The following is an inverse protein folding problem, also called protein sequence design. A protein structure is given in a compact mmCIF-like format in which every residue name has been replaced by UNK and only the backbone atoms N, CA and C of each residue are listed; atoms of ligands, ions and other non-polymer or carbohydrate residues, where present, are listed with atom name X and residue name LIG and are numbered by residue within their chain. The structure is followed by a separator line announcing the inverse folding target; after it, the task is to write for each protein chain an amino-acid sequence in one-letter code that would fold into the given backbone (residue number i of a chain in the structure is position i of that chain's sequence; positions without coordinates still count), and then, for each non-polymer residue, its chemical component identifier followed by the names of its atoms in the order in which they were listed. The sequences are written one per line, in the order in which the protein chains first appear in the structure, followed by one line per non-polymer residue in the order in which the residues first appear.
data_IF_397531930252
#
_entry.id   IF_397531930252
#
_cell.length_a   1.000
_cell.length_b   1.000
_cell.length_c   1.000
_cell.angle_alpha   90.00
_cell.angle_beta   90.00
_cell.angle_gamma   90.00
#
_symmetry.space_group_name_H-M   'P 1'
#
loop_
_entity.id
_entity.type
_entity.pdbx_description
1 polymer ?
#
# COMPACT_ATOMS: atom_id res chain seq x y z
N UNK A 1 -36.44 -31.42 23.52
CA UNK A 1 -34.74 -31.39 23.41
C UNK A 1 -34.40 -30.28 24.12
N UNK A 2 -33.20 -30.19 25.22
CA UNK A 2 -32.92 -28.64 25.71
C UNK A 2 -31.49 -28.39 24.44
N UNK A 3 -32.14 -26.96 23.84
CA UNK A 3 -30.99 -26.49 22.66
C UNK A 3 -30.86 -24.75 23.42
N UNK A 4 -29.85 -24.14 23.30
CA UNK A 4 -29.22 -23.26 24.02
C UNK A 4 -29.39 -22.40 22.32
N UNK A 5 -29.98 -21.41 22.28
CA UNK A 5 -30.98 -20.05 21.43
C UNK A 5 -29.85 -19.02 21.81
N UNK A 6 -29.11 -18.62 22.69
CA UNK A 6 -28.45 -17.69 23.22
C UNK A 6 -27.04 -17.05 22.41
N UNK A 7 -27.17 -16.62 21.52
CA UNK A 7 -26.15 -15.99 20.11
C UNK A 7 -24.96 -14.88 21.18
N UNK A 8 -25.26 -14.55 21.67
CA UNK A 8 -24.23 -13.34 22.79
C UNK A 8 -23.32 -14.17 24.03
N UNK A 9 -24.22 -15.34 24.68
CA UNK A 9 -23.20 -15.82 25.49
C UNK A 9 -22.45 -17.30 24.90
N UNK A 10 -20.83 -16.53 25.05
CA UNK A 10 -20.24 -17.79 24.86
C UNK A 10 -20.05 -18.10 23.47
N UNK A 11 -19.17 -19.08 23.08
CA UNK A 11 -19.27 -19.89 21.75
C UNK A 11 -20.36 -20.80 21.74
N UNK A 12 -20.42 -21.64 20.54
CA UNK A 12 -21.84 -22.61 20.45
C UNK A 12 -20.35 -23.98 20.75
N UNK A 13 -19.30 -23.53 21.14
CA UNK A 13 -18.57 -24.88 21.40
C UNK A 13 -18.42 -24.62 23.02
N UNK A 14 -18.67 -23.74 24.02
CA UNK A 14 -18.40 -23.55 25.34
C UNK A 14 -20.11 -24.21 25.88
N UNK A 15 -20.93 -23.65 25.06
CA UNK A 15 -22.47 -24.15 25.30
C UNK A 15 -22.55 -25.15 24.90
N UNK A 16 -22.45 -25.93 23.93
CA UNK A 16 -22.37 -27.27 23.44
C UNK A 16 -21.76 -28.75 24.58
N UNK A 17 -20.83 -27.89 24.86
CA UNK A 17 -20.34 -28.16 25.82
C UNK A 17 -20.36 -28.27 27.39
N UNK A 18 -21.27 -27.80 27.98
CA UNK A 18 -21.92 -27.36 29.00
C UNK A 18 -23.25 -28.02 28.97
N UNK A 19 -23.91 -27.80 27.88
CA UNK A 19 -25.25 -28.95 27.85
C UNK A 19 -24.56 -30.50 28.31
N UNK A 20 -23.48 -30.99 27.43
CA UNK A 20 -22.98 -32.29 27.60
C UNK A 20 -22.40 -32.75 28.79
N UNK A 21 -21.48 -31.80 29.71
CA UNK A 21 -21.35 -32.03 31.14
C UNK A 21 -22.40 -32.17 31.82
N UNK A 22 -23.65 -31.46 31.77
CA UNK A 22 -24.22 -31.60 32.70
C UNK A 22 -25.22 -32.07 32.60
N UNK A 23 -25.36 -33.04 31.84
CA UNK A 23 -26.04 -33.95 31.36
C UNK A 23 -27.55 -33.81 30.40
N UNK A 24 -27.83 -32.42 30.27
CA UNK A 24 -28.86 -31.60 29.60
C UNK A 24 -29.02 -32.30 28.25
N UNK A 25 -27.82 -32.46 27.84
CA UNK A 25 -27.39 -33.55 26.17
C UNK A 25 -27.17 -34.47 26.11
N UNK A 26 -28.06 -36.15 25.02
CA UNK A 26 -27.43 -37.27 25.56
C UNK A 26 -26.15 -37.42 24.55
N UNK A 27 -25.49 -38.51 24.66
CA UNK A 27 -24.30 -38.49 24.13
C UNK A 27 -24.56 -38.92 22.36
N UNK A 28 -25.69 -39.62 22.25
CA UNK A 28 -26.37 -39.67 21.13
C UNK A 28 -26.98 -38.42 20.26
N UNK A 29 -26.44 -37.33 21.12
CA UNK A 29 -27.20 -36.12 20.51
C UNK A 29 -26.01 -35.22 20.58
N UNK A 30 -24.81 -35.23 20.34
CA UNK A 30 -24.05 -34.73 20.12
C UNK A 30 -23.34 -34.42 18.73
N UNK A 31 -23.62 -33.27 18.80
CA UNK A 31 -23.38 -33.17 16.88
C UNK A 31 -21.93 -33.42 16.77
N UNK A 32 -22.23 -33.94 15.08
CA UNK A 32 -21.02 -34.14 14.04
C UNK A 32 -19.90 -33.40 14.78
N UNK A 33 -20.12 -31.78 14.22
CA UNK A 33 -19.24 -31.14 14.17
C UNK A 33 -18.50 -30.88 15.95
N UNK A 34 -19.15 -31.58 17.26
CA UNK A 34 -18.27 -31.08 18.49
C UNK A 34 -17.36 -31.57 18.13
N UNK A 35 -17.06 -33.00 17.57
CA UNK A 35 -15.64 -34.26 18.01
C UNK A 35 -14.31 -33.12 16.66
N UNK A 36 -14.99 -32.99 15.67
CA UNK A 36 -14.18 -32.26 14.62
C UNK A 36 -13.54 -31.16 15.32
N UNK A 37 -14.65 -30.12 16.31
CA UNK A 37 -13.66 -29.01 16.76
C UNK A 37 -12.54 -29.22 17.68
N UNK A 38 -13.29 -30.27 18.68
CA UNK A 38 -12.27 -30.67 20.32
C UNK A 38 -10.75 -31.03 19.60
N UNK A 39 -11.21 -31.91 18.57
CA UNK A 39 -9.63 -32.36 17.74
C UNK A 39 -8.60 -31.17 17.13
N UNK A 40 -9.35 -30.53 16.67
CA UNK A 40 -8.72 -29.10 15.67
C UNK A 40 -9.38 -28.11 15.75
N UNK A 41 -9.02 -27.60 17.29
CA UNK A 41 -9.86 -26.46 17.76
C UNK A 41 -9.36 -24.79 16.81
N UNK A 42 -10.46 -24.17 16.63
CA UNK A 42 -9.59 -22.80 15.90
C UNK A 42 -8.77 -21.77 16.66
N UNK A 43 -7.84 -21.07 16.05
CA UNK A 43 -6.61 -20.74 16.81
C UNK A 43 -7.34 -19.63 18.13
N UNK A 44 -8.61 -18.51 17.31
CA UNK A 44 -9.16 -18.02 17.75
C UNK A 44 -10.73 -18.23 18.05
N UNK A 45 -11.06 -18.13 19.47
CA UNK A 45 -12.62 -18.57 19.74
C UNK A 45 -13.56 -16.64 19.09
N UNK A 46 -14.49 -17.13 18.30
CA UNK A 46 -15.43 -16.40 18.38
C UNK A 46 -16.06 -15.57 19.55
N UNK A 47 -15.94 -14.50 20.03
CA UNK A 47 -15.99 -13.76 20.80
C UNK A 47 -17.70 -12.48 20.30
N UNK A 48 -18.52 -12.83 20.73
CA UNK A 48 -19.32 -12.34 20.65
C UNK A 48 -19.66 -10.69 20.96
N UNK A 49 -18.63 -10.86 22.03
CA UNK A 49 -18.92 -9.30 22.85
C UNK A 49 -17.82 -8.43 22.05
N UNK A 50 -16.99 -8.84 21.42
CA UNK A 50 -15.57 -8.26 20.88
C UNK A 50 -16.32 -7.67 19.60
N UNK A 51 -16.82 -6.18 19.99
CA UNK A 51 -16.63 -5.30 19.17
C UNK A 51 -15.81 -5.14 18.60
N UNK A 52 -15.82 -4.85 17.10
CA UNK A 52 -14.43 -4.68 16.26
C UNK A 52 -13.35 -3.99 17.13
N UNK A 53 -12.34 -4.14 17.32
CA UNK A 53 -11.68 -3.55 18.31
C UNK A 53 -11.27 -2.51 17.27
N UNK A 54 -11.02 -1.42 18.09
CA UNK A 54 -10.38 -0.77 17.42
C UNK A 54 -9.10 -0.56 16.58
N UNK A 55 -8.41 -1.42 16.09
CA UNK A 55 -7.47 -1.99 14.94
C UNK A 55 -7.98 -1.13 13.75
N UNK A 56 -9.66 -0.72 13.36
CA UNK A 56 -8.96 0.08 12.03
C UNK A 56 -7.47 1.06 11.98
N UNK A 57 -7.26 1.70 13.27
CA UNK A 57 -5.74 2.03 13.72
C UNK A 57 -4.54 1.36 13.36
N UNK A 58 -4.38 0.90 13.34
CA UNK A 58 -3.31 -0.64 13.24
C UNK A 58 -2.74 -0.74 11.09
N UNK A 59 -3.76 -1.01 10.83
CA UNK A 59 -3.32 -1.21 9.19
C UNK A 59 -2.01 -0.11 8.77
N UNK A 60 -0.93 -0.49 8.77
CA UNK A 60 -0.13 -0.38 8.22
C UNK A 60 -0.01 0.06 6.42
N UNK A 61 0.24 1.16 5.89
CA UNK A 61 0.46 1.05 4.50
C UNK A 61 1.67 0.44 3.83
N UNK A 62 1.19 -0.56 3.00
CA UNK A 62 2.41 -1.11 2.50
C UNK A 62 3.23 -0.86 1.34
N UNK A 63 4.21 -0.40 1.69
CA UNK A 63 5.00 0.74 0.59
C UNK A 63 6.44 -0.31 0.77
N UNK A 64 7.05 -0.46 -0.50
CA UNK A 64 7.97 -0.76 -1.18
C UNK A 64 9.47 0.15 -1.62
N UNK A 65 10.70 -0.09 -1.14
CA UNK A 65 11.66 0.81 -1.77
C UNK A 65 11.47 0.68 -3.12
N UNK A 66 11.47 -0.01 -3.99
CA UNK A 66 10.89 0.01 -5.08
C UNK A 66 9.80 0.99 -5.93
N UNK A 67 8.97 1.51 -5.06
CA UNK A 67 7.64 2.06 -5.63
C UNK A 67 8.04 3.18 -5.85
N UNK A 68 9.12 3.91 -4.99
CA UNK A 68 10.37 5.25 -5.64
C UNK A 68 10.48 5.44 -6.80
N UNK A 69 11.05 4.34 -7.45
CA UNK A 69 11.70 4.06 -8.45
C UNK A 69 10.69 4.36 -9.79
N UNK A 70 9.64 3.47 -9.49
CA UNK A 70 8.29 3.04 -9.81
C UNK A 70 7.53 4.70 -10.16
N UNK A 71 7.24 5.55 -9.26
CA UNK A 71 6.93 6.30 -9.24
C UNK A 71 7.15 7.22 -10.37
N UNK A 72 8.31 8.05 -10.16
CA UNK A 72 9.45 8.47 -11.23
C UNK A 72 9.09 7.72 -12.62
N UNK A 73 9.15 6.54 -12.77
CA UNK A 73 9.12 5.60 -14.06
C UNK A 73 7.40 6.40 -14.76
N UNK A 74 6.25 6.42 -13.71
CA UNK A 74 5.15 6.25 -14.25
C UNK A 74 4.76 7.70 -14.63
N UNK A 75 5.50 9.09 -13.62
CA UNK A 75 5.81 10.26 -13.90
C UNK A 75 6.13 10.47 -15.45
N UNK A 76 7.25 10.30 -15.91
CA UNK A 76 8.10 10.31 -17.33
C UNK A 76 7.42 9.73 -18.39
N UNK A 77 6.47 8.04 -18.28
CA UNK A 77 6.75 7.78 -19.16
C UNK A 77 4.46 7.41 -19.35
N UNK A 78 4.62 7.75 -18.61
CA UNK A 78 2.51 7.18 -18.04
C UNK A 78 2.80 5.83 -18.20
N UNK A 79 1.41 5.31 -18.55
CA UNK A 79 1.06 3.92 -19.01
C UNK A 79 1.30 3.24 -20.22
N UNK A 80 2.67 2.46 -20.48
CA UNK A 80 3.47 2.42 -21.88
C UNK A 80 3.10 0.93 -22.24
N UNK A 81 2.38 0.38 -21.34
CA UNK A 81 2.47 -1.03 -21.59
C UNK A 81 0.68 -1.14 -20.92
N UNK A 82 0.06 -2.27 -21.61
CA UNK A 82 -1.03 -3.37 -21.72
C UNK A 82 -0.55 -4.25 -20.46
N UNK A 83 -1.07 -4.07 -19.37
CA UNK A 83 -0.87 -5.49 -18.35
C UNK A 83 -1.51 -6.18 -18.59
N UNK A 84 -1.05 -7.91 -18.51
CA UNK A 84 -1.99 -8.85 -18.56
C UNK A 84 -1.29 -9.22 -16.86
N UNK A 85 -2.88 -9.56 -16.19
CA UNK A 85 -2.72 -9.83 -14.88
C UNK A 85 -2.63 -11.69 -14.80
N UNK A 86 -2.82 -12.05 -15.97
CA UNK A 86 -3.13 -14.04 -15.80
C UNK A 86 -1.72 -14.43 -16.09
N UNK A 87 -0.55 -13.55 -16.74
CA UNK A 87 0.81 -13.85 -17.37
C UNK A 87 1.60 -13.77 -16.36
N UNK A 88 2.95 -14.53 -15.71
CA UNK A 88 3.81 -14.10 -14.99
C UNK A 88 5.03 -13.60 -15.97
N UNK A 89 4.61 -12.26 -16.98
CA UNK A 89 5.32 -11.70 -17.52
C UNK A 89 5.80 -10.32 -16.69
N UNK A 90 6.96 -10.13 -16.39
CA UNK A 90 8.07 -8.93 -16.17
C UNK A 90 6.98 -7.33 -16.94
N UNK A 91 6.36 -6.22 -16.47
CA UNK A 91 5.99 -5.43 -16.77
C UNK A 91 7.38 -4.79 -17.00
N UNK A 92 7.27 -4.05 -18.26
CA UNK A 92 7.93 -2.36 -18.13
C UNK A 92 9.04 -1.74 -16.85
N UNK A 93 7.57 -1.52 -16.32
CA UNK A 93 8.56 -0.67 -14.80
C UNK A 93 8.96 -1.39 -14.30
N UNK A 94 8.69 -3.43 -13.88
CA UNK A 94 9.04 -4.02 -13.23
C UNK A 94 10.90 -4.50 -13.99
N UNK A 95 10.75 -4.47 -15.14
CA UNK A 95 12.18 -4.88 -15.87
C UNK A 95 12.67 -3.40 -15.66
N UNK A 96 12.47 -2.29 -15.11
CA UNK A 96 13.03 -1.24 -14.92
C UNK A 96 13.90 -0.84 -13.97
N UNK A 97 12.54 -1.51 -13.10
CA UNK A 97 13.17 -1.78 -11.31
C UNK A 97 14.17 -2.71 -10.87
N UNK A 98 13.99 -4.01 -11.52
CA UNK A 98 15.41 -4.59 -11.20
C UNK A 98 16.48 -4.01 -11.90
N UNK A 99 16.29 -3.81 -13.28
CA UNK A 99 17.55 -2.94 -13.83
C UNK A 99 18.10 -1.72 -13.05
N UNK A 100 17.29 -0.83 -12.69
CA UNK A 100 17.81 0.21 -11.58
C UNK A 100 18.32 -0.27 -10.23
N UNK A 101 18.15 -1.46 -9.72
CA UNK A 101 18.62 -2.21 -8.57
C UNK A 101 19.61 -2.63 -8.75
N UNK A 102 19.89 -3.92 -9.84
CA UNK A 102 20.71 -4.05 -10.12
C UNK A 102 22.22 -3.00 -10.43
N UNK A 103 22.00 -2.05 -10.93
CA UNK A 103 22.96 -1.47 -11.39
C UNK A 103 23.34 -0.46 -10.57
N UNK A 104 22.31 0.19 -9.50
CA UNK A 104 22.63 0.69 -8.42
C UNK A 104 23.81 -0.01 -7.35
N UNK A 105 23.63 -1.33 -7.17
CA UNK A 105 24.51 -2.04 -6.69
C UNK A 105 26.34 -2.19 -7.43
N UNK A 106 25.92 -1.79 -8.66
CA UNK A 106 27.50 -2.02 -9.16
C UNK A 106 28.37 -0.80 -9.18
N UNK A 107 27.55 -0.03 -9.36
CA UNK A 107 28.20 1.14 -9.14
C UNK A 107 28.46 1.91 -7.17
N UNK A 108 27.78 1.84 -6.47
CA UNK A 108 28.06 1.74 -5.32
C UNK A 108 29.61 0.98 -4.51
N UNK A 109 29.68 -0.15 -5.73
CA UNK A 109 31.49 -1.05 -5.38
C UNK A 109 32.45 -0.06 -6.23
N UNK A 110 31.82 1.03 -7.20
CA UNK A 110 32.46 1.45 -8.14
C UNK A 110 33.44 2.56 -7.03
N UNK A 111 32.32 3.29 -6.88
CA UNK A 111 32.74 4.58 -5.63
C UNK A 111 32.41 4.15 -3.90
N UNK A 112 32.95 3.65 -3.31
CA UNK A 112 33.12 3.26 -1.82
C UNK A 112 32.40 4.67 -0.97
N UNK A 113 32.67 5.69 -1.05
CA UNK A 113 32.11 6.70 -0.79
C UNK A 113 31.19 7.25 -0.35
N UNK A 114 30.31 6.47 -1.46
CA UNK A 114 28.56 7.17 -1.24
C UNK A 114 27.45 6.11 -0.55
N UNK A 115 27.88 5.81 1.01
CA UNK A 115 27.25 4.94 2.04
C UNK A 115 26.44 6.15 2.32
N UNK A 116 25.44 6.65 1.48
CA UNK A 116 24.15 7.44 2.39
C UNK A 116 23.45 6.41 3.54
N UNK A 117 23.88 6.88 4.74
CA UNK A 117 23.11 6.34 6.09
C UNK A 117 23.54 5.20 6.33
N UNK A 118 24.38 4.68 7.24
CA UNK A 118 23.91 4.31 8.40
C UNK A 118 23.19 5.02 9.64
N UNK A 119 22.21 6.62 9.50
CA UNK A 119 21.65 7.03 9.75
C UNK A 119 20.14 6.66 9.56
N UNK A 120 19.88 5.87 8.35
CA UNK A 120 18.18 5.32 7.73
C UNK A 120 17.98 4.05 8.48
N UNK A 121 19.08 3.44 9.08
CA UNK A 121 18.97 1.84 9.47
C UNK A 121 18.70 2.23 11.13
N UNK A 122 19.50 3.03 11.81
CA UNK A 122 19.47 3.76 13.06
C UNK A 122 18.43 4.51 13.30
N UNK A 123 17.60 4.83 12.49
CA UNK A 123 16.37 5.89 12.64
C UNK A 123 15.08 4.92 12.79
N UNK A 124 15.32 3.50 11.75
CA UNK A 124 14.04 2.22 11.62
C UNK A 124 14.36 1.67 13.40
N UNK A 125 15.13 1.54 14.10
CA UNK A 125 15.66 1.44 15.21
C UNK A 125 14.81 1.81 16.50
N UNK A 126 14.73 2.74 16.28
CA UNK A 126 13.91 4.13 17.18
C UNK A 126 12.37 4.09 17.36
N UNK A 127 11.92 3.95 17.42
CA UNK A 127 10.29 4.63 17.63
C UNK A 127 9.78 5.52 17.64
N UNK A 128 9.37 5.98 16.89
CA UNK A 128 8.07 7.89 17.24
C UNK A 128 8.53 8.77 17.47
N UNK A 129 7.97 9.69 17.16
CA UNK A 129 8.02 10.99 17.12
C UNK A 129 8.71 11.98 17.07
N UNK A 130 8.68 12.38 15.54
CA UNK A 130 9.25 13.52 14.96
C UNK A 130 8.76 14.45 13.93
N UNK A 131 8.35 15.50 14.21
CA UNK A 131 7.69 16.59 12.73
C UNK A 131 8.78 16.53 11.59
N UNK A 132 8.12 16.12 10.07
CA UNK A 132 9.53 16.63 9.03
C UNK A 132 9.96 17.83 9.18
N UNK A 133 11.07 18.19 9.79
CA UNK A 133 11.56 19.22 9.04
C UNK A 133 12.36 19.50 7.44
N UNK A 134 11.79 20.03 6.97
CA UNK A 134 12.23 20.53 5.51
C UNK A 134 13.44 20.87 5.52
N UNK A 135 13.80 19.76 5.40
CA UNK A 135 15.19 19.90 4.43
C UNK A 135 16.19 18.37 4.22
N UNK A 136 15.54 18.12 3.21
CA UNK A 136 15.89 16.69 2.65
C UNK A 136 15.51 17.20 1.09
N UNK A 137 16.32 17.83 0.62
CA UNK A 137 16.47 17.78 -0.65
C UNK A 137 17.30 17.08 -1.43
N UNK A 138 16.72 15.73 -2.30
CA UNK A 138 17.82 15.01 -2.72
C UNK A 138 18.89 15.59 -3.37
N UNK A 139 20.64 15.10 -2.78
CA UNK A 139 21.33 15.53 -3.43
C UNK A 139 21.61 15.42 -5.19
N UNK A 140 21.55 16.64 -5.85
CA UNK A 140 21.71 16.54 -7.45
C UNK A 140 22.19 15.48 -8.17
N UNK A 141 23.08 14.85 -7.50
CA UNK A 141 23.62 14.25 -8.03
C UNK A 141 22.93 12.38 -7.75
N UNK A 142 22.85 12.35 -7.22
CA UNK A 142 21.36 10.89 -7.12
C UNK A 142 20.16 11.22 -8.36
N UNK A 143 19.86 12.19 -8.60
CA UNK A 143 18.65 12.99 -9.70
C UNK A 143 19.07 12.36 -11.18
N UNK A 144 20.60 12.99 -11.46
CA UNK A 144 21.26 12.29 -12.39
C UNK A 144 21.31 11.18 -12.83
N UNK A 145 21.80 10.52 -11.68
CA UNK A 145 22.02 9.10 -12.14
C UNK A 145 21.02 8.15 -12.47
N UNK A 146 20.09 8.60 -11.88
CA UNK A 146 18.22 7.62 -12.11
C UNK A 146 18.28 7.95 -13.49
N UNK A 147 18.04 9.61 -13.75
CA UNK A 147 18.06 9.51 -14.95
C UNK A 147 19.04 9.10 -16.16
N UNK A 148 20.20 9.37 -15.90
CA UNK A 148 21.03 8.35 -16.85
C UNK A 148 20.57 6.89 -17.45
N UNK A 149 20.37 6.62 -16.24
CA UNK A 149 19.79 4.81 -16.20
C UNK A 149 18.44 4.77 -16.56
N UNK A 150 17.75 5.41 -16.70
CA UNK A 150 16.37 5.80 -17.10
C UNK A 150 16.22 5.88 -18.99
N UNK A 151 17.66 6.75 -19.10
CA UNK A 151 17.50 6.95 -20.47
C UNK A 151 18.39 5.79 -21.33
N UNK A 152 19.17 4.93 -20.51
CA UNK A 152 19.93 3.74 -21.33
C UNK A 152 18.31 2.70 -21.11
N UNK A 153 18.05 2.56 -20.37
CA UNK A 153 17.13 1.62 -20.61
C UNK A 153 15.68 1.92 -21.64
N UNK A 154 15.34 3.49 -21.65
CA UNK A 154 14.35 3.69 -22.27
C UNK A 154 14.73 3.79 -24.12
N UNK A 155 16.41 3.29 -24.36
CA UNK A 155 16.61 3.33 -25.60
C UNK A 155 16.77 1.66 -26.13
N UNK A 156 17.01 1.21 -24.57
CA UNK A 156 17.10 -0.53 -25.12
C UNK A 156 15.91 -1.20 -25.26
N UNK A 157 14.94 -0.81 -25.11
CA UNK A 157 13.00 -0.89 -24.93
C UNK A 157 11.90 0.09 -25.46
N UNK A 158 12.82 0.66 -26.61
CA UNK A 158 12.05 1.07 -27.53
C UNK A 158 11.15 2.19 -26.50
N UNK A 159 11.02 2.68 -25.74
CA UNK A 159 10.17 3.62 -24.43
C UNK A 159 10.48 4.99 -25.70
N UNK A 160 9.63 5.15 -26.90
CA UNK A 160 9.52 6.55 -27.54
C UNK A 160 8.72 7.55 -26.30
N UNK A 161 9.02 8.28 -25.79
CA UNK A 161 8.29 9.41 -25.29
C UNK A 161 6.86 10.15 -26.25
N UNK A 162 5.76 9.01 -26.60
CA UNK A 162 5.05 8.89 -27.30
C UNK A 162 3.96 10.06 -27.27
N UNK A 163 4.93 11.68 -28.50
CA UNK A 163 4.95 12.93 -28.01
C UNK A 163 2.79 13.33 -27.76
N UNK A 164 2.26 12.13 -29.08
CA UNK A 164 0.78 11.76 -28.49
C UNK A 164 0.15 11.07 -27.33
N UNK A 165 1.18 10.45 -26.30
CA UNK A 165 0.61 9.98 -25.21
C UNK A 165 0.67 10.97 -24.34
N UNK A 166 2.02 11.62 -24.42
CA UNK A 166 2.36 12.96 -23.18
C UNK A 166 1.22 14.07 -23.54
N UNK A 167 0.29 14.30 -24.73
CA UNK A 167 -0.16 15.18 -25.45
C UNK A 167 -2.09 14.58 -24.87
N UNK A 168 -2.19 13.26 -24.71
CA UNK A 168 -3.32 13.04 -23.97
C UNK A 168 -3.68 12.73 -22.92
N UNK A 169 -1.99 12.24 -22.19
CA UNK A 169 -2.31 12.45 -20.45
C UNK A 169 -2.66 14.10 -20.27
N UNK A 170 -1.75 15.09 -20.90
CA UNK A 170 -1.89 16.26 -20.45
C UNK A 170 -2.89 16.71 -21.08
N UNK A 171 -3.72 16.58 -22.05
CA UNK A 171 -5.57 16.93 -22.51
C UNK A 171 -6.24 16.12 -21.19
N UNK A 172 -5.98 15.01 -20.68
CA UNK A 172 -6.58 14.01 -19.81
C UNK A 172 -6.63 14.66 -18.66
N UNK A 173 -5.40 14.95 -17.60
CA UNK A 173 -5.20 15.82 -16.37
C UNK A 173 -5.47 17.52 -16.82
N UNK A 174 -5.92 17.60 -18.12
CA UNK A 174 -6.33 19.18 -18.35
C UNK A 174 -7.91 18.92 -18.04
N UNK A 175 -8.31 17.96 -18.21
CA UNK A 175 -9.84 17.82 -18.39
C UNK A 175 -9.96 17.51 -17.05
N UNK A 176 -9.43 16.74 -16.33
CA UNK A 176 -9.29 16.27 -14.73
C UNK A 176 -9.37 17.85 -14.01
N UNK A 177 -8.43 18.63 -14.31
CA UNK A 177 -8.45 19.76 -13.54
C UNK A 177 -9.45 20.54 -13.99
N UNK A 178 -10.11 20.58 -15.04
CA UNK A 178 -11.18 21.54 -15.15
C UNK A 178 -12.46 21.03 -14.90
N UNK A 179 -13.00 19.35 -14.57
CA UNK A 179 -13.66 18.64 -14.02
C UNK A 179 -14.06 19.35 -12.35
N UNK A 180 -12.80 19.30 -11.95
CA UNK A 180 -12.29 20.14 -10.32
C UNK A 180 -12.75 21.05 -10.21
N UNK A 181 -12.37 22.05 -10.98
CA UNK A 181 -12.87 23.63 -11.06
C UNK A 181 -14.42 23.74 -11.15
N UNK A 182 -14.83 22.91 -11.99
CA UNK A 182 -16.15 23.04 -12.48
C UNK A 182 -16.86 22.48 -10.90
N UNK A 183 -16.27 21.43 -10.35
CA UNK A 183 -17.14 20.81 -9.21
C UNK A 183 -16.87 21.87 -7.93
N UNK A 184 -15.98 22.35 -7.69
CA UNK A 184 -15.62 23.67 -7.04
C UNK A 184 -16.40 24.81 -7.00
N UNK A 185 -16.56 25.32 -8.48
CA UNK A 185 -17.47 26.06 -9.01
C UNK A 185 -19.04 26.05 -8.66
N UNK A 186 -19.25 24.78 -8.62
CA UNK A 186 -20.85 23.97 -8.49
C UNK A 186 -21.09 23.80 -6.69
N UNK A 187 -20.11 23.66 -6.06
CA UNK A 187 -19.60 23.67 -4.85
C UNK A 187 -19.36 24.53 -4.19
N UNK A 188 -20.16 25.88 -4.77
CA UNK A 188 -19.65 27.12 -3.85
C UNK A 188 -20.53 27.23 -2.69
N UNK A 189 -21.54 26.69 -2.29
CA UNK A 189 -22.44 26.52 -1.38
C UNK A 189 -22.25 25.51 -0.25
N UNK A 190 -20.32 24.98 -0.24
CA UNK A 190 -19.80 24.50 0.90
C UNK A 190 -18.63 24.80 1.21
N UNK A 191 -18.68 26.04 1.88
CA UNK A 191 -17.52 26.33 2.60
C UNK A 191 -17.05 25.16 3.79
N UNK A 192 -15.83 23.98 2.76
CA UNK A 192 -14.56 23.45 3.36
C UNK A 192 -13.68 24.73 3.84
N UNK A 193 -13.45 24.71 5.12
CA UNK A 193 -11.69 25.26 5.07
C UNK A 193 -11.01 24.47 4.82
N UNK A 194 -9.99 25.06 4.14
CA UNK A 194 -8.57 24.98 2.89
C UNK A 194 -7.80 23.83 4.17
N UNK A 195 -7.47 22.22 4.04
CA UNK A 195 -6.45 21.68 4.93
C UNK A 195 -5.47 22.04 4.08
N UNK A 196 -5.42 22.14 2.96
CA UNK A 196 -4.40 22.32 1.60
C UNK A 196 -4.19 23.64 1.32
N UNK A 197 -2.75 24.21 1.44
CA UNK A 197 -2.25 25.56 0.81
C UNK A 197 -2.05 25.60 -0.44
N UNK A 198 -2.70 26.47 -0.84
CA UNK A 198 -3.16 26.88 -2.44
C UNK A 198 -1.64 26.54 -3.32
N UNK A 199 -1.49 25.86 -4.40
CA UNK A 199 -0.30 25.58 -4.61
C UNK A 199 0.92 26.85 -5.57
N UNK A 200 -0.59 27.90 -5.46
CA UNK A 200 0.29 29.13 -6.06
C UNK A 200 1.09 29.60 -4.97
N UNK A 201 1.52 29.30 -3.80
CA UNK A 201 2.71 29.91 -3.23
C UNK A 201 3.95 29.10 -3.05
N UNK A 202 3.67 27.97 -3.72
CA UNK A 202 5.25 27.17 -3.93
C UNK A 202 6.15 27.37 -5.45
N UNK A 203 5.01 28.02 -6.32
CA UNK A 203 6.22 28.96 -7.41
C UNK A 203 6.85 30.14 -7.14
N UNK A 204 6.65 30.63 -5.69
CA UNK A 204 7.40 31.90 -5.53
C UNK A 204 8.11 32.24 -4.48
N UNK A 205 8.73 30.88 -3.73
CA UNK A 205 9.82 30.70 -2.87
C UNK A 205 10.72 30.27 -3.27
#
# INVERSE_FOLDING_TARGET
MASSRGQFIGTIYTRTQGLIRSGAMRREKIPLWFNIYEAFPPLDKFNAEEKEPDQARRIKRINYPEDLIRVKFYERYGTPEVVNLESNIDTLSQKFAKYYIANKNSMLKENPGLSESKQTEDRLKEGAEGEPTSEDTPSKESQVQFEDLLRVFSHDHNLKMSAEDIRRQKKKRRQEIMQIRKLRKDNKDFKSESIFGTWDELERS
#
